data_IF_321666185732
#
_entry.id   IF_321666185732
#
_cell.length_a   1.000
_cell.length_b   1.000
_cell.length_c   1.000
_cell.angle_alpha   90.00
_cell.angle_beta   90.00
_cell.angle_gamma   90.00
#
_symmetry.space_group_name_H-M   'P 1'
#
loop_
_entity.id
_entity.type
_entity.pdbx_description
1 polymer ?
#
# COMPACT_ATOMS: atom_id res chain seq x y z
N UNK A 1 23.23 -7.87 -12.84
CA UNK A 1 22.31 -7.31 -14.23
C UNK A 1 20.71 -8.45 -13.93
N UNK A 2 21.39 -9.46 -13.52
CA UNK A 2 20.10 -10.56 -13.32
C UNK A 2 18.78 -10.33 -12.65
N UNK A 3 19.47 -9.35 -11.36
CA UNK A 3 17.92 -9.06 -10.13
C UNK A 3 17.42 -7.64 -10.62
N UNK A 4 18.36 -6.60 -11.63
CA UNK A 4 17.68 -6.01 -12.26
C UNK A 4 16.45 -6.05 -13.10
N UNK A 5 17.12 -7.10 -14.09
CA UNK A 5 15.89 -7.70 -15.33
C UNK A 5 15.00 -8.51 -14.65
N UNK A 6 15.21 -9.30 -13.84
CA UNK A 6 13.74 -10.05 -12.61
C UNK A 6 13.06 -8.76 -12.11
N UNK A 7 13.46 -7.63 -11.50
CA UNK A 7 12.97 -6.44 -10.98
C UNK A 7 11.80 -5.93 -11.81
N UNK A 8 12.56 -5.55 -13.00
CA UNK A 8 11.77 -4.94 -14.16
C UNK A 8 10.41 -5.59 -15.16
N UNK A 9 10.94 -7.08 -15.25
CA UNK A 9 10.16 -7.86 -15.62
C UNK A 9 9.10 -8.22 -14.70
N UNK A 10 9.28 -8.59 -13.47
CA UNK A 10 8.02 -8.14 -12.49
C UNK A 10 7.26 -7.30 -12.80
N UNK A 11 8.06 -5.86 -12.42
CA UNK A 11 7.43 -4.48 -12.47
C UNK A 11 6.47 -4.43 -13.43
N UNK A 12 6.92 -4.60 -14.62
CA UNK A 12 6.24 -4.29 -16.26
C UNK A 12 4.73 -5.78 -16.10
N UNK A 13 5.16 -7.12 -15.62
CA UNK A 13 4.18 -7.57 -15.66
C UNK A 13 3.00 -7.53 -14.53
N UNK A 14 3.29 -6.84 -13.37
CA UNK A 14 2.47 -6.46 -12.47
C UNK A 14 1.73 -4.97 -12.55
N UNK A 15 2.29 -4.37 -13.99
CA UNK A 15 1.62 -3.20 -14.32
C UNK A 15 0.44 -3.85 -15.14
N UNK A 16 1.02 -4.18 -16.09
CA UNK A 16 -0.10 -4.74 -16.91
C UNK A 16 -1.41 -5.97 -16.51
N UNK A 17 -1.08 -7.04 -15.20
CA UNK A 17 -2.13 -7.77 -14.48
C UNK A 17 -3.00 -6.21 -13.98
N UNK A 18 -2.05 -5.15 -13.01
CA UNK A 18 -3.00 -4.06 -12.34
C UNK A 18 -4.32 -3.35 -13.05
N UNK A 19 -3.35 -3.39 -14.75
CA UNK A 19 -4.87 -2.74 -15.72
C UNK A 19 -5.74 -3.28 -15.91
N UNK A 20 -5.55 -5.19 -15.94
CA UNK A 20 -6.72 -6.35 -16.35
C UNK A 20 -7.14 -6.54 -15.52
N UNK A 21 -7.47 -6.28 -14.10
CA UNK A 21 -7.70 -6.56 -12.93
C UNK A 21 -8.83 -5.32 -12.91
N UNK A 22 -8.44 -4.04 -13.19
CA UNK A 22 -9.16 -3.17 -12.49
C UNK A 22 -10.37 -2.99 -13.44
N UNK A 23 -10.06 -3.05 -14.80
CA UNK A 23 -10.81 -3.22 -16.16
C UNK A 23 -12.18 -3.69 -16.23
N UNK A 24 -12.04 -5.34 -15.14
CA UNK A 24 -12.90 -6.36 -14.87
C UNK A 24 -13.88 -5.82 -13.96
N UNK A 25 -13.65 -4.34 -12.78
CA UNK A 25 -14.80 -4.22 -11.78
C UNK A 25 -15.58 -3.12 -12.53
N UNK A 26 -17.14 -4.07 -11.73
CA UNK A 26 -18.55 -3.40 -11.61
C UNK A 26 -18.23 -2.00 -11.54
N UNK A 27 -18.41 -0.88 -12.02
CA UNK A 27 -18.99 0.83 -11.67
C UNK A 27 -19.14 0.95 -10.29
N UNK A 28 -20.38 0.09 -9.69
CA UNK A 28 -20.67 0.17 -8.52
C UNK A 28 -19.73 0.12 -7.04
N UNK A 29 -18.55 -0.77 -7.76
CA UNK A 29 -17.47 -0.87 -6.81
C UNK A 29 -16.43 -0.22 -7.05
N UNK A 30 -16.37 0.89 -7.52
CA UNK A 30 -14.88 1.73 -7.83
C UNK A 30 -14.70 2.86 -6.62
N UNK A 31 -15.27 3.08 -6.11
CA UNK A 31 -15.39 3.98 -4.69
C UNK A 31 -14.92 3.04 -3.66
N UNK A 32 -15.34 1.64 -3.33
CA UNK A 32 -14.64 0.63 -2.46
C UNK A 32 -13.35 0.11 -2.65
N UNK A 33 -13.34 0.57 -4.45
CA UNK A 33 -11.63 -0.17 -4.95
C UNK A 33 -10.87 0.98 -5.33
N UNK A 34 -11.02 2.15 -4.94
CA UNK A 34 -10.32 3.45 -4.60
C UNK A 34 -9.81 3.31 -2.79
N UNK A 35 -10.67 3.18 -2.31
CA UNK A 35 -10.64 3.09 -0.76
C UNK A 35 -9.93 1.92 -0.64
N UNK A 36 -9.42 0.59 -1.16
CA UNK A 36 -8.85 -0.59 -1.27
C UNK A 36 -7.32 -0.47 -1.68
N UNK A 37 -7.04 0.18 -2.67
CA UNK A 37 -6.07 0.51 -3.25
C UNK A 37 -5.39 1.49 -2.18
N UNK A 38 -5.95 2.59 -1.86
CA UNK A 38 -5.29 3.29 -0.68
C UNK A 38 -4.70 2.52 0.13
N UNK A 39 -5.92 1.49 0.99
CA UNK A 39 -5.29 0.54 1.65
C UNK A 39 -3.74 -0.09 1.68
N UNK A 40 -3.82 -0.54 0.19
CA UNK A 40 -3.01 -1.07 -0.38
C UNK A 40 -1.69 -0.27 -0.52
N UNK A 41 -1.46 0.90 -0.53
CA UNK A 41 -0.61 1.72 -0.83
C UNK A 41 0.26 1.99 0.45
N UNK A 42 -0.27 1.39 1.79
CA UNK A 42 0.43 1.60 3.17
C UNK A 42 0.97 0.71 2.92
N UNK A 43 1.91 -0.44 1.89
CA UNK A 43 2.88 -1.27 2.14
C UNK A 43 3.75 0.14 2.51
N UNK A 44 4.00 0.57 2.48
CA UNK A 44 5.31 2.22 2.74
C UNK A 44 5.22 1.71 4.06
N UNK A 45 4.49 1.14 4.92
CA UNK A 45 4.89 0.93 6.05
C UNK A 45 6.28 -0.19 6.29
N UNK A 46 6.33 -1.30 5.13
CA UNK A 46 7.29 -2.22 5.19
C UNK A 46 8.92 -1.16 4.55
N UNK A 47 8.39 -0.11 4.06
CA UNK A 47 9.97 0.55 3.88
C UNK A 47 10.34 1.49 4.90
N UNK A 48 9.00 2.15 5.52
CA UNK A 48 9.30 3.05 6.78
C UNK A 48 9.88 2.34 7.77
N UNK A 49 9.41 0.84 8.25
CA UNK A 49 10.44 0.13 9.32
C UNK A 49 11.62 -0.11 9.05
N UNK A 50 11.85 -0.55 7.30
CA UNK A 50 13.80 -1.05 7.33
C UNK A 50 14.36 0.17 7.17
N UNK A 51 13.46 1.64 6.98
CA UNK A 51 14.64 2.65 6.87
C UNK A 51 14.59 3.26 8.43
N UNK A 52 13.89 3.02 9.64
CA UNK A 52 14.17 3.62 10.48
C UNK A 52 14.50 2.29 11.35
N UNK A 53 15.04 1.12 11.18
CA UNK A 53 15.77 0.02 11.86
C UNK A 53 17.38 -0.68 10.82
N UNK A 54 17.69 -0.03 10.31
CA UNK A 54 18.89 -0.14 9.48
C UNK A 54 19.90 0.47 9.83
N UNK A 55 20.11 1.06 11.23
CA UNK A 55 20.91 1.19 12.18
C UNK A 55 22.42 2.14 11.56
N UNK A 56 22.42 2.54 10.04
CA UNK A 56 23.42 3.00 9.21
C UNK A 56 23.33 4.81 9.92
N UNK A 57 22.43 4.97 9.94
CA UNK A 57 22.11 6.65 9.87
C UNK A 57 21.52 6.96 11.01
N UNK A 58 22.67 7.24 12.26
CA UNK A 58 22.39 7.18 13.48
C UNK A 58 22.18 8.55 13.63
N UNK A 59 20.93 9.16 13.90
CA UNK A 59 21.19 10.72 14.05
C UNK A 59 19.10 11.07 14.67
N UNK A 60 19.39 11.85 15.65
CA UNK A 60 17.81 12.14 16.55
C UNK A 60 16.80 12.46 15.50
N UNK A 61 17.03 13.23 14.16
CA UNK A 61 16.43 13.57 13.48
C UNK A 61 15.97 12.42 12.72
N UNK A 62 16.94 11.28 12.18
CA UNK A 62 16.59 10.30 11.17
C UNK A 62 15.52 9.16 12.29
N UNK A 63 15.92 8.84 13.47
CA UNK A 63 14.92 8.36 13.99
C UNK A 63 13.36 9.28 14.43
N UNK A 64 13.62 10.51 14.50
CA UNK A 64 12.26 11.33 14.89
C UNK A 64 11.87 10.74 13.43
N UNK A 65 12.02 11.32 12.28
CA UNK A 65 11.20 11.15 10.83
C UNK A 65 10.91 9.91 11.16
N UNK A 66 11.50 9.04 10.87
CA UNK A 66 11.33 7.18 10.83
C UNK A 66 9.98 6.92 11.46
N UNK A 67 9.94 7.22 13.22
CA UNK A 67 8.90 7.17 13.68
C UNK A 67 7.48 8.02 13.59
N UNK A 68 8.09 9.10 12.97
CA UNK A 68 6.72 9.87 11.60
C UNK A 68 6.11 9.08 10.89
N UNK A 69 6.96 8.66 10.00
CA UNK A 69 7.17 8.00 8.81
C UNK A 69 6.11 6.38 9.19
N UNK A 70 6.32 5.67 9.97
CA UNK A 70 6.29 4.34 10.35
C UNK A 70 4.54 5.02 11.28
N UNK A 71 4.28 5.63 12.14
CA UNK A 71 2.72 6.19 12.40
C UNK A 71 2.09 6.56 11.30
N UNK A 72 2.44 7.24 10.50
CA UNK A 72 1.73 7.83 9.65
C UNK A 72 1.31 6.97 8.33
N UNK A 73 2.17 5.86 7.78
CA UNK A 73 1.77 4.62 7.19
C UNK A 73 1.37 3.55 8.07
N UNK A 74 0.96 3.85 9.36
CA UNK A 74 0.43 2.39 9.82
C UNK A 74 -0.99 3.31 9.99
N UNK A 75 -1.30 4.48 9.96
CA UNK A 75 -2.80 5.41 9.90
C UNK A 75 -3.00 4.97 8.71
N UNK A 76 -2.41 5.28 7.51
CA UNK A 76 -3.28 4.64 6.11
C UNK A 76 -3.57 3.12 6.04
N UNK A 77 -2.85 2.31 6.51
CA UNK A 77 -3.16 0.90 6.14
C UNK A 77 -4.49 0.75 7.33
N UNK A 78 -3.81 0.83 8.46
CA UNK A 78 -5.26 0.92 9.30
C UNK A 78 -7.00 1.30 8.75
N UNK A 79 -6.31 2.66 8.84
CA UNK A 79 -7.80 3.34 8.01
C UNK A 79 -8.22 3.14 6.73
N UNK A 80 -7.29 2.68 5.97
CA UNK A 80 -7.77 2.41 4.34
C UNK A 80 -7.96 0.91 4.47
N UNK A 81 -8.13 0.12 5.18
CA UNK A 81 -8.75 -1.22 5.89
C UNK A 81 -9.94 -0.94 6.70
N UNK A 82 -10.27 -0.47 7.77
CA UNK A 82 -11.60 0.36 8.00
C UNK A 82 -12.61 0.16 7.38
N UNK A 83 -11.93 1.76 6.42
CA UNK A 83 -12.85 2.64 5.28
C UNK A 83 -13.49 1.19 4.63
N UNK A 84 -12.45 0.79 3.60
CA UNK A 84 -12.78 -0.67 2.87
C UNK A 84 -13.61 -1.31 3.76
N UNK A 85 -13.52 -1.90 4.80
CA UNK A 85 -14.41 -3.21 5.07
C UNK A 85 -16.17 -2.14 5.67
N UNK A 86 -16.24 -0.91 5.63
CA UNK A 86 -17.05 -0.31 6.01
C UNK A 86 -18.04 0.12 4.60
N UNK A 87 -17.49 -0.19 3.56
CA UNK A 87 -18.22 0.26 2.04
C UNK A 87 -18.38 -1.30 1.79
N UNK A 88 -17.64 -2.17 1.86
CA UNK A 88 -17.88 -3.09 1.20
C UNK A 88 -19.19 -4.19 2.30
N UNK A 89 -19.35 -4.11 3.49
CA UNK A 89 -20.67 -4.49 3.92
C UNK A 89 -21.77 -3.63 3.91
N UNK A 90 -21.65 -2.78 2.79
CA UNK A 90 -22.98 -1.82 2.21
C UNK A 90 -23.55 -2.66 1.34
N UNK A 91 -22.48 -3.65 0.27
CA UNK A 91 -22.85 -4.74 -0.36
C UNK A 91 -23.75 -5.64 0.33
N UNK A 92 -23.84 -6.17 1.20
CA UNK A 92 -24.28 -7.63 2.06
C UNK A 92 -25.31 -7.33 1.90
N UNK A 93 -26.09 -7.89 1.25
CA UNK A 93 -27.75 -8.26 1.28
C UNK A 93 -27.96 -9.15 2.98
N UNK A 94 -28.72 -8.36 3.45
CA UNK A 94 -29.20 -8.61 4.53
C UNK A 94 -30.07 -9.96 4.45
#
# INVERSE_FOLDING_TARGET
MELLIMQVSLFVLAVILGVELITKVPATLHTPLMSGSNAISGITLVGALLAAGSGEVSGVWVSAIGMIAIILATINVVGGFLVTNRMLRMFHRR
#
